data_IF_928149919027
#
_entry.id   IF_928149919027
#
_cell.length_a   1.000
_cell.length_b   1.000
_cell.length_c   1.000
_cell.angle_alpha   90.00
_cell.angle_beta   90.00
_cell.angle_gamma   90.00
#
_symmetry.space_group_name_H-M   'P 1'
#
loop_
_entity.id
_entity.type
_entity.pdbx_description
1 polymer ?
#
# COMPACT_ATOMS: atom_id res chain seq x y z
N UNK A 1 -34.74 5.88 -9.50
CA UNK A 1 -34.48 4.48 -9.10
C UNK A 1 -33.03 4.69 -8.89
N UNK A 2 -32.37 3.88 -7.21
CA UNK A 2 -30.80 3.97 -7.34
C UNK A 2 -30.56 3.22 -7.96
N UNK A 3 -29.55 3.55 -9.11
CA UNK A 3 -28.42 2.85 -9.95
C UNK A 3 -27.56 1.74 -9.20
N UNK A 4 -27.64 0.34 -9.05
CA UNK A 4 -26.67 0.07 -8.54
C UNK A 4 -24.96 -0.06 -9.33
N UNK A 5 -24.33 0.77 -8.47
CA UNK A 5 -22.97 0.82 -9.08
C UNK A 5 -22.29 -0.25 -9.80
N UNK A 6 -21.67 -0.25 -11.07
CA UNK A 6 -20.77 -1.29 -11.56
C UNK A 6 -19.72 -2.25 -10.81
N UNK A 7 -20.14 -3.56 -10.71
CA UNK A 7 -18.57 -4.05 -9.85
C UNK A 7 -17.74 -3.64 -10.17
N UNK A 8 -16.81 -3.50 -11.42
CA UNK A 8 -15.54 -2.90 -11.44
C UNK A 8 -15.48 -1.78 -11.15
N UNK A 9 -16.37 -0.67 -11.09
CA UNK A 9 -16.27 0.51 -9.67
C UNK A 9 -16.02 0.28 -8.68
N UNK A 10 -16.47 -0.57 -8.32
CA UNK A 10 -16.90 -0.64 -6.59
C UNK A 10 -15.02 -1.38 -6.48
N UNK A 11 -14.36 -2.00 -7.26
CA UNK A 11 -13.76 -2.66 -7.21
C UNK A 11 -12.34 -2.04 -7.24
N UNK A 12 -12.72 -0.93 -8.31
CA UNK A 12 -11.81 0.21 -8.56
C UNK A 12 -12.05 1.24 -7.42
N UNK A 13 -13.01 1.67 -7.05
CA UNK A 13 -12.68 2.66 -6.05
C UNK A 13 -11.82 2.29 -4.35
N UNK A 14 -12.50 0.81 -4.05
CA UNK A 14 -12.04 0.02 -3.09
C UNK A 14 -10.49 0.05 -3.33
N UNK A 15 -9.66 -0.29 -3.92
CA UNK A 15 -8.43 -0.24 -4.28
C UNK A 15 -7.65 0.97 -4.45
N UNK A 16 -8.54 2.23 -5.47
CA UNK A 16 -7.72 3.59 -5.10
C UNK A 16 -8.05 3.93 -3.79
N UNK A 17 -9.17 3.79 -2.57
CA UNK A 17 -9.33 4.08 -1.30
C UNK A 17 -7.84 3.26 -0.63
N UNK A 18 -7.87 2.46 -0.98
CA UNK A 18 -6.55 1.59 -0.45
C UNK A 18 -5.54 2.67 -0.29
N UNK A 19 -5.12 3.05 -1.23
CA UNK A 19 -3.39 3.02 -1.66
C UNK A 19 -3.39 4.54 -1.18
N UNK A 20 -4.33 5.51 -1.55
CA UNK A 20 -4.75 6.49 -1.20
C UNK A 20 -4.88 7.16 -0.05
N UNK A 21 -5.96 6.57 0.83
CA UNK A 21 -6.29 6.97 2.24
C UNK A 21 -5.71 5.73 3.26
N UNK A 22 -6.10 4.87 3.16
CA UNK A 22 -5.49 3.64 4.11
C UNK A 22 -4.79 3.17 4.27
N UNK A 23 -3.78 2.49 3.79
CA UNK A 23 -2.26 2.44 3.98
C UNK A 23 -1.70 4.04 4.45
N UNK A 24 -2.16 5.22 4.16
CA UNK A 24 -1.31 6.23 4.60
C UNK A 24 -1.72 6.52 6.28
N UNK A 25 -3.18 6.25 6.48
CA UNK A 25 -3.80 5.80 7.98
C UNK A 25 -3.15 4.68 8.79
N UNK A 26 -3.26 3.64 8.20
CA UNK A 26 -2.23 2.84 9.16
C UNK A 26 -0.63 2.81 9.24
N UNK A 27 0.09 3.39 8.01
CA UNK A 27 1.45 3.78 8.15
C UNK A 27 1.58 5.06 9.70
N UNK A 28 0.69 5.75 9.61
CA UNK A 28 0.42 7.03 10.57
C UNK A 28 0.16 6.49 11.76
N UNK A 29 -0.72 4.87 12.05
CA UNK A 29 -1.24 4.68 12.91
C UNK A 29 -0.01 3.80 14.27
N UNK A 30 1.31 3.37 13.26
CA UNK A 30 1.85 2.26 13.65
C UNK A 30 2.65 2.37 14.79
N UNK A 31 2.95 1.83 15.27
CA UNK A 31 3.61 1.97 17.00
C UNK A 31 4.92 2.20 17.01
N UNK A 32 5.55 3.11 17.35
CA UNK A 32 7.32 2.48 17.82
C UNK A 32 7.38 1.52 18.24
N UNK A 33 8.66 0.75 18.02
CA UNK A 33 8.91 -0.44 18.62
C UNK A 33 10.38 -0.34 19.08
N UNK A 34 10.04 -0.93 20.54
CA UNK A 34 11.65 -0.75 21.17
C UNK A 34 12.01 -2.24 21.71
N UNK A 35 12.88 -1.84 22.12
CA UNK A 35 14.04 -3.70 22.33
C UNK A 35 13.59 -3.55 23.64
N UNK A 36 13.85 -4.45 24.35
CA UNK A 36 13.53 -5.26 25.96
C UNK A 36 13.82 -4.17 26.90
N UNK A 37 15.14 -3.33 26.41
CA UNK A 37 15.89 -2.50 27.37
C UNK A 37 15.42 -1.35 27.18
N UNK A 38 14.63 -0.83 26.27
CA UNK A 38 14.28 0.37 25.74
C UNK A 38 15.46 1.75 25.07
N UNK A 39 16.35 1.00 25.18
CA UNK A 39 17.71 1.57 24.66
C UNK A 39 17.75 2.54 23.30
N UNK A 40 16.93 1.63 22.26
CA UNK A 40 16.73 2.02 20.67
C UNK A 40 15.55 2.06 20.50
N UNK A 41 15.05 2.69 19.92
CA UNK A 41 13.36 2.87 19.25
C UNK A 41 13.72 2.86 17.71
N UNK A 42 12.37 2.00 16.75
CA UNK A 42 12.29 2.69 15.65
C UNK A 42 10.92 3.10 15.59
N UNK A 43 10.84 3.99 14.43
CA UNK A 43 9.40 4.73 14.42
C UNK A 43 9.40 5.21 12.71
N UNK A 44 8.46 4.52 12.12
CA UNK A 44 7.76 5.00 10.57
C UNK A 44 8.21 6.69 10.73
N UNK A 45 8.39 7.17 10.15
CA UNK A 45 7.92 8.54 9.41
C UNK A 45 6.67 8.43 7.88
N UNK A 46 5.50 8.37 8.42
CA UNK A 46 4.42 8.27 7.71
C UNK A 46 4.22 9.14 6.35
N UNK A 47 4.81 10.42 6.81
CA UNK A 47 4.23 10.98 5.52
C UNK A 47 5.14 11.58 4.01
N UNK A 48 6.09 10.42 3.91
CA UNK A 48 6.70 9.94 3.32
C UNK A 48 7.32 9.09 2.46
N UNK A 49 6.04 7.93 2.55
CA UNK A 49 5.46 7.14 1.36
C UNK A 49 5.39 7.15 0.29
N UNK A 50 6.18 5.99 -0.41
CA UNK A 50 5.92 6.21 -2.20
C UNK A 50 5.64 4.83 -2.17
N UNK A 51 4.92 4.55 -3.68
CA UNK A 51 4.84 3.46 -4.61
C UNK A 51 6.12 3.66 -6.21
N UNK A 52 6.61 2.52 -6.33
CA UNK A 52 7.22 2.50 -7.66
C UNK A 52 5.72 2.01 -8.59
N UNK A 53 6.03 2.55 -10.13
CA UNK A 53 5.59 1.52 -10.64
C UNK A 53 5.50 0.47 -10.98
N UNK A 54 5.27 -0.79 -11.25
CA UNK A 54 5.33 -2.05 -11.46
C UNK A 54 6.58 -2.11 -12.68
N UNK A 55 7.51 -3.19 -12.23
CA UNK A 55 9.13 -3.38 -12.54
C UNK A 55 8.81 -3.75 -13.96
N UNK A 56 7.42 -4.67 -14.22
CA UNK A 56 7.75 -5.37 -15.37
C UNK A 56 5.76 -5.29 -16.07
N UNK A 57 5.03 -5.01 -17.14
CA UNK A 57 4.44 -4.75 -17.81
C UNK A 57 2.95 -6.29 -17.27
N UNK A 58 1.77 -5.66 -17.07
CA UNK A 58 1.00 -6.79 -17.01
C UNK A 58 0.63 -8.48 -17.56
N UNK A 59 0.74 -8.10 -18.67
CA UNK A 59 0.82 -9.23 -19.74
C UNK A 59 2.37 -10.06 -19.32
N UNK A 60 3.19 -9.73 -19.26
CA UNK A 60 4.53 -10.34 -18.96
C UNK A 60 4.56 -10.93 -17.73
N UNK A 61 4.22 -10.31 -16.52
CA UNK A 61 3.91 -10.74 -15.36
C UNK A 61 3.07 -11.88 -15.76
N UNK A 62 1.60 -12.27 -16.18
CA UNK A 62 0.83 -13.33 -16.61
C UNK A 62 1.52 -14.18 -17.28
N UNK A 63 2.19 -13.98 -18.35
CA UNK A 63 3.25 -15.07 -19.15
C UNK A 63 4.03 -15.85 -18.31
N UNK A 64 5.30 -15.04 -17.44
CA UNK A 64 5.97 -15.66 -16.62
C UNK A 64 5.22 -16.19 -15.14
N UNK A 65 4.11 -16.04 -14.96
CA UNK A 65 3.19 -16.79 -13.97
C UNK A 65 3.90 -15.79 -12.44
N UNK A 66 3.87 -14.86 -12.78
CA UNK A 66 3.95 -14.01 -11.56
C UNK A 66 3.44 -12.71 -11.14
N UNK A 67 3.74 -12.34 -9.78
CA UNK A 67 3.25 -11.52 -9.60
C UNK A 67 3.44 -10.21 -10.06
N UNK A 68 2.02 -9.08 -10.39
CA UNK A 68 2.14 -7.99 -11.13
C UNK A 68 1.92 -6.86 -9.55
N UNK A 69 3.22 -6.30 -8.85
CA UNK A 69 3.25 -5.57 -8.30
C UNK A 69 4.07 -4.41 -8.20
N UNK A 70 4.04 -3.25 -7.46
CA UNK A 70 4.77 -2.30 -6.78
C UNK A 70 5.50 -2.57 -5.90
N UNK A 71 6.66 -2.26 -5.82
CA UNK A 71 7.21 -1.94 -4.37
C UNK A 71 6.95 -0.36 -3.54
N UNK A 72 7.17 -1.05 -2.21
CA UNK A 72 6.33 0.52 -1.18
C UNK A 72 8.21 0.48 -0.78
N UNK A 73 8.21 2.03 -0.78
CA UNK A 73 9.82 2.63 0.37
C UNK A 73 8.76 3.35 1.58
N UNK A 74 8.88 2.85 2.04
CA UNK A 74 8.23 3.89 4.01
C UNK A 74 9.79 4.07 4.63
N UNK A 75 10.10 5.37 4.69
CA UNK A 75 10.79 5.70 6.11
C UNK A 75 10.98 5.72 7.43
N UNK A 76 12.05 5.19 8.04
CA UNK A 76 11.75 5.18 9.48
C UNK A 76 13.23 5.02 10.10
#
# INVERSE_FOLDING_TARGET
MPVLPELAQIQFEGFNRFIHERLLEELESFPKIEDTDKEVEFRVISGQYQLTQPSIEERDAAYQCVTYSSDSYVPA
#
